data_IF_655328442300
#
_entry.id   IF_655328442300
#
_cell.length_a   1.000
_cell.length_b   1.000
_cell.length_c   1.000
_cell.angle_alpha   90.00
_cell.angle_beta   90.00
_cell.angle_gamma   90.00
#
_symmetry.space_group_name_H-M   'P 1'
#
loop_
_entity.id
_entity.type
_entity.pdbx_description
1 polymer ?
#
# COMPACT_ATOMS: atom_id res chain seq x y z
N UNK A 1 6.02 -1.68 -10.36
CA UNK A 1 5.48 -1.53 -11.32
C UNK A 1 5.65 -0.11 -11.78
N UNK A 2 5.06 0.80 -10.97
CA UNK A 2 4.96 2.03 -12.02
C UNK A 2 6.29 2.85 -12.86
N UNK A 3 7.83 2.42 -12.43
CA UNK A 3 8.60 3.33 -13.27
C UNK A 3 8.43 1.92 -14.66
N UNK A 4 8.11 0.29 -14.54
CA UNK A 4 7.58 0.03 -16.20
C UNK A 4 7.14 0.32 -16.67
N UNK A 5 5.31 0.78 -15.86
CA UNK A 5 4.40 1.54 -16.91
C UNK A 5 4.53 2.76 -17.45
N UNK A 6 5.57 3.61 -16.48
CA UNK A 6 6.05 5.30 -17.18
C UNK A 6 7.05 5.21 -17.96
N UNK A 7 7.49 3.75 -18.42
CA UNK A 7 8.63 3.39 -19.44
C UNK A 7 7.33 3.14 -20.85
N UNK A 8 6.72 1.96 -20.24
CA UNK A 8 5.55 1.40 -21.36
C UNK A 8 4.63 2.48 -22.40
N UNK A 9 4.23 3.54 -21.13
CA UNK A 9 3.24 4.56 -21.85
C UNK A 9 3.98 5.71 -21.86
N UNK A 10 5.62 5.88 -21.99
CA UNK A 10 6.03 7.31 -22.32
C UNK A 10 5.63 8.31 -21.49
N UNK A 11 4.98 8.15 -20.00
CA UNK A 11 3.94 9.35 -19.52
C UNK A 11 5.48 9.65 -18.31
N UNK A 12 6.35 10.51 -18.48
CA UNK A 12 7.19 10.91 -17.47
C UNK A 12 6.44 12.15 -16.57
N UNK A 13 6.44 12.34 -15.33
CA UNK A 13 6.63 13.60 -14.52
C UNK A 13 7.68 14.90 -14.57
N UNK A 14 8.70 14.46 -14.83
CA UNK A 14 9.70 14.45 -14.68
C UNK A 14 10.87 15.14 -16.10
N UNK A 15 11.35 16.25 -16.55
CA UNK A 15 11.69 17.10 -17.49
C UNK A 15 12.68 15.99 -17.76
N UNK A 16 14.10 15.77 -16.82
CA UNK A 16 14.84 15.44 -17.24
C UNK A 16 15.11 14.07 -17.85
N UNK A 17 14.07 12.52 -17.13
CA UNK A 17 13.51 12.12 -17.58
C UNK A 17 13.42 11.61 -19.33
N UNK A 18 12.52 12.94 -19.70
CA UNK A 18 12.36 12.73 -21.30
C UNK A 18 13.47 13.04 -22.05
N UNK A 19 14.00 14.41 -21.16
CA UNK A 19 15.32 14.58 -21.96
C UNK A 19 16.55 13.27 -22.21
N UNK A 20 16.95 12.48 -20.89
CA UNK A 20 18.01 11.71 -21.43
C UNK A 20 17.76 10.60 -22.32
N UNK A 21 16.06 10.07 -22.59
CA UNK A 21 16.02 8.94 -23.36
C UNK A 21 15.78 9.76 -24.97
N UNK A 22 15.98 10.80 -25.20
CA UNK A 22 16.01 11.28 -26.75
C UNK A 22 14.70 11.08 -27.22
N UNK A 23 13.42 11.13 -26.82
CA UNK A 23 12.35 11.00 -26.81
C UNK A 23 11.62 12.62 -28.16
N UNK A 24 11.93 12.74 -29.11
CA UNK A 24 11.69 13.73 -29.37
C UNK A 24 9.99 13.68 -30.11
N UNK A 25 9.25 14.72 -29.29
CA UNK A 25 7.96 15.20 -29.54
C UNK A 25 7.11 14.80 -28.23
N UNK A 26 7.83 14.07 -27.17
CA UNK A 26 6.85 14.11 -25.97
C UNK A 26 6.61 15.87 -24.74
N UNK A 27 5.67 16.06 -25.23
CA UNK A 27 5.46 17.03 -24.05
C UNK A 27 5.19 16.01 -22.53
N UNK A 28 5.73 17.03 -21.69
CA UNK A 28 5.04 16.78 -20.30
C UNK A 28 4.05 15.91 -20.13
N UNK A 29 3.70 14.95 -20.74
CA UNK A 29 2.17 14.59 -20.59
C UNK A 29 2.02 14.41 -18.86
N UNK A 30 0.83 15.51 -18.08
CA UNK A 30 0.69 15.05 -16.58
C UNK A 30 -0.18 13.91 -16.95
N UNK A 31 0.19 12.90 -16.40
CA UNK A 31 -0.25 12.07 -15.67
C UNK A 31 -1.28 11.04 -16.82
N UNK A 32 -0.43 9.94 -17.11
CA UNK A 32 -1.56 8.82 -17.65
C UNK A 32 -2.41 8.25 -16.69
N UNK A 33 -3.44 8.13 -16.75
CA UNK A 33 -4.27 7.74 -15.42
C UNK A 33 -4.04 6.07 -14.88
N UNK A 34 -3.40 6.12 -15.61
CA UNK A 34 -3.24 4.71 -15.14
C UNK A 34 -1.83 4.61 -14.00
N UNK A 35 -0.98 5.30 -14.44
CA UNK A 35 0.27 5.57 -13.51
C UNK A 35 0.06 6.38 -12.07
N UNK A 36 -1.48 7.12 -12.20
CA UNK A 36 -1.68 7.58 -11.17
C UNK A 36 -2.45 6.98 -10.11
N UNK A 37 -3.39 5.91 -10.94
CA UNK A 37 -3.94 4.47 -10.23
C UNK A 37 -2.97 3.95 -9.58
N UNK A 38 -1.64 3.70 -10.37
CA UNK A 38 -0.64 2.90 -9.54
C UNK A 38 -0.34 4.06 -8.15
N UNK A 39 -0.12 5.37 -8.95
CA UNK A 39 0.49 6.26 -7.32
C UNK A 39 -0.30 6.32 -6.17
N UNK A 40 -1.69 6.49 -6.52
CA UNK A 40 -2.45 6.54 -5.13
C UNK A 40 -2.80 4.94 -4.47
N UNK A 41 -2.48 3.96 -5.48
CA UNK A 41 -2.21 2.89 -4.70
C UNK A 41 -1.08 2.75 -3.64
N UNK A 42 -0.02 3.20 -4.07
CA UNK A 42 1.33 3.12 -3.10
C UNK A 42 1.15 4.07 -1.99
N UNK A 43 0.42 5.11 -2.23
CA UNK A 43 0.16 6.12 -1.12
C UNK A 43 -1.02 5.52 -0.21
N UNK A 44 -1.82 5.03 -0.67
CA UNK A 44 -2.64 4.24 0.31
C UNK A 44 -2.25 3.12 0.82
N UNK A 45 -1.07 2.18 0.65
CA UNK A 45 -0.49 0.94 1.17
C UNK A 45 0.49 1.88 2.24
N UNK A 46 1.36 3.19 1.64
CA UNK A 46 2.22 3.35 2.77
C UNK A 46 1.29 4.08 4.07
N UNK A 47 0.68 4.44 3.69
CA UNK A 47 -0.38 5.29 4.85
C UNK A 47 -0.98 4.15 5.54
N UNK A 48 -0.98 3.12 5.70
CA UNK A 48 -1.80 1.65 5.90
C UNK A 48 -0.75 1.11 6.68
N UNK A 49 0.65 0.79 5.88
CA UNK A 49 1.93 0.00 6.40
C UNK A 49 2.43 0.79 7.39
N UNK A 50 2.48 2.40 7.04
CA UNK A 50 3.58 2.77 8.31
C UNK A 50 2.78 2.54 9.71
N UNK A 51 1.83 2.86 10.14
CA UNK A 51 1.00 2.62 11.05
C UNK A 51 1.13 1.14 11.38
N UNK A 52 1.20 0.44 10.87
CA UNK A 52 1.07 -1.02 11.18
C UNK A 52 2.21 -1.47 11.73
N UNK A 53 3.47 -0.86 10.89
CA UNK A 53 4.74 -1.73 11.83
C UNK A 53 5.27 -0.63 12.66
N UNK A 54 4.59 0.64 12.67
CA UNK A 54 4.78 1.26 14.23
C UNK A 54 3.97 -0.02 15.34
N UNK A 55 2.97 0.12 15.35
CA UNK A 55 2.10 -1.04 16.27
C UNK A 55 2.63 -1.88 16.60
N UNK A 56 3.03 -2.69 15.58
CA UNK A 56 3.76 -4.07 15.27
C UNK A 56 5.01 -4.27 16.37
N UNK A 57 5.99 -3.04 15.76
CA UNK A 57 6.57 -2.96 16.66
C UNK A 57 6.76 -3.23 18.16
N UNK A 58 5.77 -1.78 18.57
CA UNK A 58 5.46 -1.77 20.34
C UNK A 58 4.94 -3.00 20.71
N UNK A 59 3.87 -4.31 19.53
CA UNK A 59 3.50 -5.43 20.22
C UNK A 59 4.46 -6.62 20.44
N UNK A 60 5.35 -6.54 19.41
CA UNK A 60 6.47 -7.35 19.61
C UNK A 60 7.22 -7.00 21.15
N UNK A 61 7.58 -5.73 21.32
CA UNK A 61 7.76 -5.30 22.54
C UNK A 61 7.33 -6.21 24.26
N UNK A 62 6.40 -5.70 23.67
CA UNK A 62 4.78 -6.47 24.86
C UNK A 62 5.45 -7.77 25.07
N UNK A 63 6.20 -8.85 24.09
CA UNK A 63 6.31 -9.95 24.13
C UNK A 63 4.69 -11.00 24.42
N UNK A 64 3.78 -10.74 23.69
CA UNK A 64 2.84 -11.19 22.97
C UNK A 64 3.02 -12.96 22.72
N UNK A 65 1.89 -13.36 22.83
CA UNK A 65 1.76 -14.98 22.68
C UNK A 65 2.74 -15.00 20.84
N UNK A 66 3.56 -15.64 20.36
CA UNK A 66 4.40 -15.84 19.40
C UNK A 66 3.29 -16.42 18.34
N UNK A 67 1.98 -17.21 18.81
CA UNK A 67 1.10 -17.98 17.69
C UNK A 67 -0.15 -16.41 17.55
N UNK A 68 0.21 -15.59 18.42
CA UNK A 68 -1.30 -14.76 18.18
C UNK A 68 -0.50 -13.95 16.96
N UNK A 69 0.75 -13.64 17.71
CA UNK A 69 1.35 -12.68 17.01
C UNK A 69 1.36 -12.96 15.01
N UNK A 70 1.57 -14.02 14.93
CA UNK A 70 1.72 -14.81 13.34
C UNK A 70 0.38 -14.59 12.87
N UNK A 71 -0.98 -14.83 13.30
CA UNK A 71 -2.07 -14.80 12.83
C UNK A 71 -1.73 -13.31 12.58
N UNK A 72 -2.01 -12.15 13.48
CA UNK A 72 -2.21 -10.99 12.98
C UNK A 72 -1.11 -10.22 11.74
N UNK A 73 0.36 -10.51 11.64
CA UNK A 73 1.02 -10.28 10.66
C UNK A 73 0.24 -10.94 8.97
N UNK A 74 0.10 -12.53 9.70
CA UNK A 74 -0.71 -12.89 8.17
C UNK A 74 -2.02 -12.24 7.49
N UNK A 75 -2.82 -11.73 8.81
CA UNK A 75 -4.03 -11.24 8.40
C UNK A 75 -4.21 -10.04 7.63
N UNK A 76 -2.79 -9.53 8.32
CA UNK A 76 -2.91 -7.80 7.57
C UNK A 76 -2.18 -7.81 6.17
N UNK A 77 -1.21 -9.13 6.03
CA UNK A 77 -0.39 -9.40 5.08
C UNK A 77 -1.76 -9.87 3.62
N UNK A 78 -1.80 -10.48 3.84
CA UNK A 78 -3.27 -11.25 3.02
C UNK A 78 -4.05 -9.98 3.03
N UNK A 79 -4.40 -9.38 3.38
CA UNK A 79 -5.39 -8.20 3.24
C UNK A 79 -4.93 -7.35 2.73
N UNK A 80 -3.72 -6.91 2.40
CA UNK A 80 -2.60 -6.07 1.84
C UNK A 80 -2.87 -6.59 0.38
N UNK A 81 -2.61 -7.95 -0.03
CA UNK A 81 -2.30 -8.26 -1.27
C UNK A 81 -3.99 -8.46 -1.94
N UNK A 82 -4.65 -8.30 -0.80
CA UNK A 82 -6.33 -8.69 -1.97
C UNK A 82 -6.45 -7.20 -2.27
N UNK A 83 -6.26 -6.18 -1.16
CA UNK A 83 -5.99 -4.45 -1.55
C UNK A 83 -5.08 -4.37 -2.99
N UNK A 84 -4.06 -4.66 -3.16
CA UNK A 84 -3.41 -4.72 -4.24
C UNK A 84 -4.22 -5.01 -5.62
N UNK A 85 -4.83 -6.66 -5.27
CA UNK A 85 -5.14 -6.99 -6.35
C UNK A 85 -6.63 -6.75 -6.80
N UNK A 86 -7.55 -6.18 -5.98
CA UNK A 86 -8.27 -5.45 -6.02
C UNK A 86 -8.35 -4.30 -6.77
N UNK A 87 -7.21 -3.27 -7.13
CA UNK A 87 -7.44 -1.90 -7.54
C UNK A 87 -6.10 -2.73 -9.39
N UNK A 88 -5.77 -3.63 -9.14
CA UNK A 88 -5.36 -4.17 -10.27
C UNK A 88 -6.12 -4.91 -11.34
N UNK A 89 -7.39 -5.47 -11.04
CA UNK A 89 -8.53 -5.98 -11.56
C UNK A 89 -9.70 -4.60 -11.02
N UNK A 90 -10.32 -4.36 -12.48
CA UNK A 90 -11.56 -3.57 -12.56
C UNK A 90 -12.56 -4.15 -11.66
N UNK A 91 -12.97 -4.37 -10.33
CA UNK A 91 -13.56 -4.63 -9.71
C UNK A 91 -14.61 -3.61 -9.00
N UNK A 92 -15.60 -3.63 -9.44
CA UNK A 92 -16.47 -2.45 -8.82
C UNK A 92 -16.34 -2.43 -7.14
N UNK A 93 -16.29 -0.96 -6.71
CA UNK A 93 -16.66 -0.66 -5.64
C UNK A 93 -17.92 -1.31 -4.61
N UNK A 94 -17.58 -2.34 -3.85
CA UNK A 94 -17.07 -2.45 -2.23
C UNK A 94 -15.39 -2.94 -1.87
N UNK A 95 -15.25 -3.99 -2.95
CA UNK A 95 -13.80 -4.90 -2.82
C UNK A 95 -12.92 -4.29 -2.14
N UNK A 96 -12.01 -2.70 -2.56
CA UNK A 96 -11.78 -1.87 -1.54
C UNK A 96 -11.44 -1.21 -0.41
N UNK A 97 -13.08 -0.83 -0.09
CA UNK A 97 -13.68 -0.43 1.36
C UNK A 97 -13.37 -1.93 2.35
N UNK A 98 -13.80 -2.98 1.85
CA UNK A 98 -13.47 -4.43 2.55
C UNK A 98 -11.97 -4.32 2.50
N UNK A 99 -10.92 -4.66 1.45
CA UNK A 99 -9.73 -5.02 2.09
C UNK A 99 -9.20 -4.09 3.27
N UNK A 100 -9.50 -2.58 3.20
CA UNK A 100 -9.02 -1.59 4.02
C UNK A 100 -9.46 -2.17 5.39
N UNK A 101 -10.93 -1.83 5.42
CA UNK A 101 -11.26 -2.33 6.82
C UNK A 101 -10.76 -3.40 7.49
N UNK A 102 -10.70 -4.59 6.55
CA UNK A 102 -9.98 -5.48 6.88
C UNK A 102 -8.25 -5.53 8.13
N UNK A 103 -8.07 -4.91 7.11
CA UNK A 103 -6.30 -4.19 7.64
C UNK A 103 -6.00 -3.24 8.83
N UNK A 104 -7.30 -2.83 8.87
CA UNK A 104 -7.60 -1.85 9.89
C UNK A 104 -8.01 -2.21 11.49
N UNK A 105 -8.79 -3.52 11.06
CA UNK A 105 -9.37 -4.26 12.11
C UNK A 105 -8.26 -4.92 12.75
N UNK A 106 -7.23 -5.43 11.91
CA UNK A 106 -5.99 -6.09 11.98
C UNK A 106 -4.73 -4.80 13.05
N UNK A 107 -5.02 -4.03 12.78
CA UNK A 107 -4.13 -2.82 12.90
C UNK A 107 -4.80 -2.46 14.66
N UNK A 108 -6.06 -2.41 14.23
CA UNK A 108 -6.55 -1.86 15.91
C UNK A 108 -6.59 -3.22 16.77
N UNK A 109 -6.92 -4.18 16.79
CA UNK A 109 -6.49 -5.29 17.69
C UNK A 109 -5.51 -5.53 18.19
N UNK A 110 -4.23 -5.15 17.56
CA UNK A 110 -2.73 -5.26 18.11
C UNK A 110 -2.92 -4.20 18.51
N UNK A 111 -3.01 -2.99 18.27
CA UNK A 111 -3.38 -1.39 19.33
C UNK A 111 -3.93 -1.58 20.61
N UNK A 112 -5.07 -2.40 20.59
CA UNK A 112 -5.70 -2.41 21.94
C UNK A 112 -4.63 -3.37 23.00
N UNK A 113 -4.25 -4.82 22.10
CA UNK A 113 -3.74 -5.42 23.27
C UNK A 113 -2.31 -4.64 23.72
N UNK A 114 -1.64 -4.28 22.96
CA UNK A 114 -0.70 -3.36 23.41
C UNK A 114 -0.63 -1.85 24.39
N UNK A 115 -1.91 -1.83 24.36
CA UNK A 115 -2.60 -0.72 25.36
C UNK A 115 -3.16 -1.62 26.74
N UNK A 116 -3.75 -2.58 26.46
CA UNK A 116 -4.21 -3.41 27.91
C UNK A 116 -2.82 -3.86 28.18
N UNK A 117 -1.83 -4.38 27.95
CA UNK A 117 -0.72 -4.55 28.01
C UNK A 117 0.30 -3.77 29.14
N UNK A 118 0.13 -2.91 28.59
CA UNK A 118 0.46 -1.02 29.33
C UNK A 118 0.21 -0.69 30.65
N UNK A 119 -0.83 -1.23 30.46
CA UNK A 119 -1.84 -0.17 31.70
C UNK A 119 -1.76 -1.88 32.71
#
# INVERSE_FOLDING_TARGET
MTNKNKIVKKAFVNPEDVATRKIKNLAPTTSDPDVERIRRNHLNDIENIIPFVLIGFCYIVCNPDPHMALWHFRLFFFSRVFHTISYQIPLPQPSRAVAFFIGLIATVSMAIQVLIRVY
#
